data_IF_351547890842
#
_entry.id   IF_351547890842
#
_cell.length_a   1.000
_cell.length_b   1.000
_cell.length_c   1.000
_cell.angle_alpha   90.00
_cell.angle_beta   90.00
_cell.angle_gamma   90.00
#
_symmetry.space_group_name_H-M   'P 1'
#
loop_
_entity.id
_entity.type
_entity.pdbx_description
1 polymer ?
#
# COMPACT_ATOMS: atom_id res chain seq x y z
N UNK A 1 -15.65 -23.69 2.88
CA UNK A 1 -14.36 -23.30 3.73
C UNK A 1 -14.71 -21.62 4.77
N UNK A 2 -14.60 -22.32 6.07
CA UNK A 2 -14.72 -20.98 7.11
C UNK A 2 -13.28 -20.72 7.51
N UNK A 3 -13.18 -19.50 7.13
CA UNK A 3 -11.90 -19.03 6.91
C UNK A 3 -11.53 -19.03 8.67
N UNK A 4 -10.21 -18.88 9.38
CA UNK A 4 -9.84 -18.46 10.81
C UNK A 4 -9.69 -17.37 10.73
N UNK A 5 -10.43 -16.46 11.14
CA UNK A 5 -9.94 -14.87 11.78
C UNK A 5 -9.05 -14.58 13.30
N UNK A 6 -8.10 -14.16 12.72
CA UNK A 6 -7.06 -13.77 14.58
C UNK A 6 -7.08 -12.01 14.31
N UNK A 7 -7.09 -11.87 15.31
CA UNK A 7 -6.45 -10.47 15.87
C UNK A 7 -5.28 -10.06 16.44
N UNK A 8 -4.35 -9.29 15.84
CA UNK A 8 -2.95 -9.20 16.08
C UNK A 8 -3.16 -8.63 17.86
N UNK A 9 -2.79 -8.99 18.71
CA UNK A 9 -3.16 -8.76 20.21
C UNK A 9 -2.13 -7.73 20.74
N UNK A 10 -1.05 -8.23 20.39
CA UNK A 10 0.28 -7.37 21.03
C UNK A 10 1.56 -7.44 20.34
N UNK A 11 2.45 -6.63 19.50
CA UNK A 11 3.88 -6.73 19.15
C UNK A 11 4.53 -6.24 20.17
N UNK A 12 5.60 -7.01 20.32
CA UNK A 12 6.73 -7.35 21.44
C UNK A 12 8.12 -6.94 21.19
N UNK A 13 8.59 -5.36 21.18
CA UNK A 13 10.15 -5.52 20.71
C UNK A 13 10.96 -6.59 21.38
N UNK A 14 11.61 -6.99 20.97
CA UNK A 14 13.15 -7.57 21.82
C UNK A 14 13.95 -6.78 22.42
N UNK A 15 14.19 -7.52 23.79
CA UNK A 15 14.92 -6.87 24.48
C UNK A 15 16.76 -7.49 24.15
N UNK A 16 16.98 -8.33 23.58
CA UNK A 16 17.96 -8.45 23.17
C UNK A 16 18.52 -9.41 22.14
N UNK A 17 17.66 -10.39 21.61
CA UNK A 17 17.76 -11.32 20.55
C UNK A 17 17.38 -10.71 19.03
N UNK A 18 16.81 -9.59 18.91
CA UNK A 18 16.36 -9.42 17.47
C UNK A 18 14.90 -9.71 16.88
N UNK A 19 14.24 -10.42 17.55
CA UNK A 19 13.38 -11.50 17.14
C UNK A 19 12.50 -10.33 17.82
N UNK A 20 10.95 -10.14 16.86
CA UNK A 20 9.95 -9.17 17.29
C UNK A 20 8.94 -10.77 17.28
N UNK A 21 8.24 -10.68 19.21
CA UNK A 21 7.36 -11.21 19.05
C UNK A 21 5.93 -11.25 19.07
N UNK A 22 5.37 -11.32 18.32
CA UNK A 22 3.78 -10.85 18.02
C UNK A 22 2.71 -11.92 18.60
N UNK A 23 2.07 -11.51 19.28
CA UNK A 23 1.09 -11.79 20.07
C UNK A 23 -0.35 -12.14 19.18
N UNK A 24 -0.96 -13.19 19.07
CA UNK A 24 -2.31 -13.30 17.75
C UNK A 24 -3.77 -13.64 19.16
N UNK A 25 -4.66 -13.28 18.87
CA UNK A 25 -5.70 -14.15 19.34
C UNK A 25 -6.39 -14.51 18.54
N UNK A 26 -6.93 -15.63 19.11
CA UNK A 26 -8.12 -15.83 17.90
C UNK A 26 -9.77 -15.13 17.95
N UNK A 27 -10.21 -15.26 17.18
CA UNK A 27 -11.69 -14.57 17.15
C UNK A 27 -13.13 -15.21 17.24
N UNK A 28 -12.59 -16.49 17.50
CA UNK A 28 -13.31 -17.48 17.52
C UNK A 28 -13.06 -18.64 18.10
N UNK A 29 -13.10 -19.31 19.48
CA UNK A 29 -12.80 -19.80 20.42
C UNK A 29 -12.87 -21.32 20.50
N UNK A 30 -13.98 -21.75 19.94
CA UNK A 30 -15.18 -23.06 20.24
C UNK A 30 -14.26 -24.20 19.21
N UNK A 31 -13.23 -24.15 18.24
CA UNK A 31 -12.84 -24.89 17.40
C UNK A 31 -11.25 -25.44 17.73
N UNK A 32 -11.28 -26.61 18.78
CA UNK A 32 -9.55 -27.43 18.60
C UNK A 32 -8.91 -26.86 17.72
N UNK A 33 -8.83 -27.57 16.60
CA UNK A 33 -8.23 -27.35 15.02
C UNK A 33 -8.05 -26.13 15.22
N UNK A 34 -8.72 -24.48 15.15
CA UNK A 34 -8.34 -23.55 14.98
C UNK A 34 -7.39 -23.13 15.71
N UNK A 35 -7.68 -23.73 17.71
CA UNK A 35 -6.54 -23.49 18.66
C UNK A 35 -5.27 -24.11 18.12
N UNK A 36 -5.27 -25.36 17.71
CA UNK A 36 -3.98 -25.98 17.40
C UNK A 36 -3.30 -24.77 16.03
N UNK A 37 -3.98 -24.75 15.25
CA UNK A 37 -3.45 -23.95 14.12
C UNK A 37 -2.81 -22.59 14.53
N UNK A 38 -3.89 -21.78 15.49
CA UNK A 38 -3.00 -20.58 15.90
C UNK A 38 -1.64 -20.89 16.80
N UNK A 39 -1.80 -21.80 17.89
CA UNK A 39 -0.13 -22.26 18.51
C UNK A 39 0.67 -22.65 17.33
N UNK A 40 0.10 -23.12 16.14
CA UNK A 40 1.20 -23.82 14.62
C UNK A 40 2.04 -22.39 14.33
N UNK A 41 0.67 -21.48 14.01
CA UNK A 41 1.50 -20.26 13.64
C UNK A 41 1.68 -18.84 14.51
N UNK A 42 1.50 -19.30 15.74
CA UNK A 42 2.52 -18.34 16.50
C UNK A 42 3.96 -19.10 16.53
N UNK A 43 4.22 -19.81 16.44
CA UNK A 43 5.47 -20.77 17.04
C UNK A 43 6.39 -21.03 15.60
N UNK A 44 5.16 -20.97 14.27
CA UNK A 44 6.21 -20.86 13.09
C UNK A 44 6.91 -19.41 13.00
N UNK A 45 6.11 -18.24 13.26
CA UNK A 45 6.12 -16.76 13.12
C UNK A 45 7.03 -16.50 13.87
N UNK A 46 7.41 -17.51 15.34
CA UNK A 46 8.75 -16.92 16.36
C UNK A 46 9.61 -17.58 15.63
N UNK A 47 9.72 -18.64 14.47
CA UNK A 47 11.09 -19.54 14.41
C UNK A 47 11.03 -18.41 12.65
N UNK A 48 10.43 -17.70 12.36
CA UNK A 48 10.18 -16.81 10.52
C UNK A 48 10.86 -15.79 11.55
N UNK A 49 12.15 -15.00 11.15
CA UNK A 49 12.55 -13.72 11.15
C UNK A 49 11.47 -12.54 9.64
N UNK A 50 10.42 -12.60 10.59
CA UNK A 50 9.30 -11.73 9.25
C UNK A 50 10.46 -10.05 9.00
N UNK A 51 10.60 -10.04 7.80
CA UNK A 51 11.55 -8.90 7.32
C UNK A 51 10.92 -7.70 7.63
N UNK A 52 11.69 -6.98 8.46
CA UNK A 52 11.17 -5.41 9.12
C UNK A 52 10.60 -4.63 8.73
N UNK A 53 10.34 -4.80 7.01
CA UNK A 53 9.67 -4.17 6.37
C UNK A 53 8.22 -4.71 6.43
N UNK A 54 8.54 -6.22 6.25
CA UNK A 54 6.91 -6.96 6.48
C UNK A 54 5.95 -6.41 7.69
N UNK A 55 6.89 -6.90 8.77
CA UNK A 55 6.30 -6.14 9.95
C UNK A 55 5.85 -4.96 9.87
N UNK A 56 6.33 -4.05 9.66
CA UNK A 56 6.33 -2.48 9.63
C UNK A 56 5.05 -2.41 8.61
N UNK A 57 5.16 -2.92 7.82
CA UNK A 57 3.25 -3.19 6.61
C UNK A 57 1.98 -3.28 7.67
N UNK A 58 2.40 -4.69 8.28
CA UNK A 58 1.21 -5.48 9.05
C UNK A 58 1.00 -4.42 9.86
N UNK A 59 1.49 -3.88 10.65
CA UNK A 59 1.60 -2.64 11.89
C UNK A 59 1.12 -1.61 11.41
N UNK A 60 1.10 -1.34 10.12
CA UNK A 60 0.71 -0.07 9.24
C UNK A 60 -1.03 -0.45 9.12
N UNK A 61 -1.06 -1.71 8.75
CA UNK A 61 -2.38 -2.11 8.03
C UNK A 61 -3.40 -2.06 9.53
N UNK A 62 -2.77 -2.64 10.60
CA UNK A 62 -3.85 -2.53 11.92
C UNK A 62 -3.57 -1.29 12.82
N UNK A 63 -3.14 0.24 12.26
CA UNK A 63 -3.31 1.04 12.69
C UNK A 63 -2.18 1.50 13.73
N UNK A 64 -1.17 0.45 14.02
CA UNK A 64 -0.30 0.73 14.92
C UNK A 64 1.24 1.67 13.97
N UNK A 65 0.41 2.67 14.30
CA UNK A 65 1.64 3.48 13.38
C UNK A 65 3.14 3.69 13.93
N UNK A 66 2.74 3.71 15.35
CA UNK A 66 3.99 4.43 15.98
C UNK A 66 4.99 2.94 15.95
N UNK A 67 5.15 1.84 16.39
CA UNK A 67 5.60 0.76 16.38
C UNK A 67 6.05 0.88 14.11
N UNK A 68 4.80 0.50 13.37
CA UNK A 68 5.35 0.65 11.94
C UNK A 68 6.52 1.15 11.79
N UNK A 69 6.35 2.92 11.94
CA UNK A 69 7.46 3.60 12.12
C UNK A 69 8.93 3.56 12.75
N UNK A 70 8.63 2.62 14.01
CA UNK A 70 9.80 2.29 14.49
C UNK A 70 10.86 0.74 13.43
N UNK A 71 9.69 -0.05 13.25
CA UNK A 71 9.90 -0.89 12.14
C UNK A 71 11.07 -0.45 11.04
N UNK A 72 10.35 0.43 10.52
CA UNK A 72 11.03 0.74 9.07
C UNK A 72 12.46 1.94 8.89
N UNK A 73 12.26 1.85 10.75
CA UNK A 73 13.10 2.98 11.17
C UNK A 73 14.31 2.46 11.18
N UNK A 74 13.85 1.47 12.25
CA UNK A 74 15.21 0.29 12.32
C UNK A 74 15.70 -0.63 11.24
N UNK A 75 15.27 -0.97 10.26
CA UNK A 75 15.10 -1.25 8.92
C UNK A 75 16.10 -0.47 8.75
N UNK A 76 15.92 0.63 7.83
CA UNK A 76 16.45 1.70 7.42
C UNK A 76 18.04 1.71 7.98
N UNK A 77 18.00 1.63 9.67
CA UNK A 77 19.41 1.98 10.29
C UNK A 77 20.22 1.12 9.74
N UNK A 78 20.04 -0.60 9.68
CA UNK A 78 20.50 -1.63 9.12
C UNK A 78 21.00 -1.77 7.89
N UNK A 79 20.73 -0.95 6.53
CA UNK A 79 20.95 -1.36 5.77
C UNK A 79 22.36 -0.38 5.63
N UNK A 80 23.53 -0.77 4.47
CA UNK A 80 24.95 -0.39 4.73
C UNK A 80 24.89 0.68 3.88
N UNK A 81 23.89 0.56 2.53
CA UNK A 81 23.84 1.46 1.96
C UNK A 81 22.41 2.68 2.00
N UNK A 82 22.34 3.71 2.34
CA UNK A 82 20.81 4.79 2.43
C UNK A 82 20.21 4.72 1.14
N UNK A 83 21.41 4.76 0.02
CA UNK A 83 20.57 4.90 -0.83
C UNK A 83 20.22 3.53 -1.86
N UNK A 84 20.03 2.60 -1.52
CA UNK A 84 20.02 1.52 -2.26
C UNK A 84 18.24 1.58 -2.18
N UNK A 85 18.02 0.32 -3.26
CA UNK A 85 16.09 0.09 -3.72
C UNK A 85 15.70 -0.13 -1.97
N UNK A 86 15.95 -0.86 -1.09
CA UNK A 86 15.20 -1.44 -0.01
C UNK A 86 15.63 0.43 0.85
N UNK A 87 16.42 0.67 0.81
CA UNK A 87 16.18 1.84 1.68
C UNK A 87 15.02 2.70 1.49
N UNK A 88 15.05 2.93 -0.51
CA UNK A 88 13.86 4.01 -0.61
C UNK A 88 12.30 3.32 -0.57
N UNK A 89 12.43 1.96 -0.82
CA UNK A 89 11.22 1.10 -0.01
C UNK A 89 10.35 1.45 1.54
N UNK A 90 11.74 1.67 2.19
CA UNK A 90 11.53 2.29 3.55
C UNK A 90 11.05 3.58 3.77
N UNK A 91 11.68 4.68 3.19
CA UNK A 91 11.03 6.02 2.90
C UNK A 91 9.61 5.96 2.46
N UNK A 92 9.33 5.09 1.31
CA UNK A 92 7.99 4.73 0.77
C UNK A 92 6.96 4.55 1.93
N UNK A 93 7.45 3.76 2.61
CA UNK A 93 6.73 2.86 3.60
C UNK A 93 6.41 4.24 4.84
N UNK A 94 7.76 4.59 5.36
CA UNK A 94 7.16 5.48 6.59
C UNK A 94 6.30 7.10 5.98
N UNK A 95 6.40 7.10 4.65
CA UNK A 95 5.84 8.48 4.15
C UNK A 95 4.56 7.80 3.84
N UNK A 96 4.01 6.50 3.77
CA UNK A 96 2.67 6.19 3.75
C UNK A 96 1.95 6.13 5.19
N UNK A 97 3.03 5.80 6.30
CA UNK A 97 3.17 5.72 7.70
C UNK A 97 2.36 7.08 8.30
N UNK A 98 3.13 8.18 7.45
CA UNK A 98 2.80 9.62 7.87
C UNK A 98 2.18 10.14 7.33
N UNK A 99 1.48 9.70 6.30
CA UNK A 99 -0.10 10.36 5.73
C UNK A 99 -1.09 10.05 6.59
N UNK A 100 -0.62 8.46 7.24
CA UNK A 100 -2.13 7.93 7.75
C UNK A 100 -2.56 8.50 9.17
N UNK A 101 -1.41 9.22 10.01
CA UNK A 101 -1.07 9.55 10.85
C UNK A 101 -2.02 11.44 10.45
N UNK A 102 -1.90 11.73 9.47
CA UNK A 102 -2.27 13.03 9.19
C UNK A 102 -1.10 14.29 9.37
N UNK A 103 0.26 13.64 9.19
CA UNK A 103 1.42 14.80 8.87
C UNK A 103 2.37 14.46 7.53
N UNK A 104 1.31 15.31 6.93
CA UNK A 104 1.09 15.25 5.37
C UNK A 104 2.94 16.22 4.93
N UNK A 105 3.49 16.65 5.66
CA UNK A 105 4.27 17.36 5.43
C UNK A 105 5.66 16.35 5.56
N UNK A 106 5.55 15.40 6.61
CA UNK A 106 6.38 14.57 6.54
C UNK A 106 6.59 13.31 5.57
N UNK A 107 5.15 12.81 5.38
CA UNK A 107 4.60 12.34 4.24
C UNK A 107 5.36 12.75 2.73
N UNK A 108 5.50 14.19 2.12
CA UNK A 108 5.80 14.60 1.37
C UNK A 108 7.22 14.45 1.13
N UNK A 109 8.02 14.48 2.53
CA UNK A 109 9.38 14.42 2.80
C UNK A 109 10.12 13.42 2.18
N UNK A 110 9.21 12.25 3.11
CA UNK A 110 9.94 10.78 2.94
C UNK A 110 9.44 10.51 1.50
N UNK A 111 8.56 10.87 0.79
CA UNK A 111 7.97 10.45 -0.41
C UNK A 111 9.18 10.91 -1.50
N UNK A 112 9.16 12.45 -1.59
CA UNK A 112 10.95 12.86 -2.33
C UNK A 112 11.97 12.51 -2.19
N UNK A 113 11.82 11.91 -1.04
CA UNK A 113 13.41 11.51 -0.93
C UNK A 113 13.38 9.85 -1.53
N UNK A 114 12.43 9.38 -1.04
CA UNK A 114 12.10 7.74 -1.62
C UNK A 114 12.31 7.84 -3.33
N UNK A 115 11.61 9.03 -4.08
CA UNK A 115 11.48 9.56 -5.22
C UNK A 115 13.06 9.99 -5.71
N UNK A 116 13.86 10.42 -5.21
CA UNK A 116 14.89 11.06 -5.38
C UNK A 116 16.00 9.71 -5.38
N UNK A 117 15.80 8.73 -4.74
CA UNK A 117 16.81 7.14 -4.51
C UNK A 117 16.37 6.77 -5.83
N UNK A 118 15.44 6.62 -6.07
CA UNK A 118 14.58 5.97 -7.07
C UNK A 118 15.28 6.21 -8.30
N UNK A 119 15.30 7.79 -8.85
CA UNK A 119 15.63 8.02 -9.69
C UNK A 119 17.11 8.01 -10.15
N UNK A 120 17.97 7.58 -9.14
CA UNK A 120 19.60 7.39 -9.14
C UNK A 120 19.68 5.66 -9.54
N UNK A 121 18.47 4.61 -9.70
CA UNK A 121 18.85 3.23 -9.56
C UNK A 121 18.21 2.77 -10.70
N UNK A 122 18.71 2.55 -11.89
CA UNK A 122 18.97 2.02 -13.62
C UNK A 122 17.20 1.18 -13.39
N UNK A 123 16.62 1.39 -14.35
CA UNK A 123 15.50 0.49 -14.71
C UNK A 123 14.42 0.93 -13.90
N UNK A 124 13.96 1.70 -12.40
CA UNK A 124 13.33 2.46 -11.48
C UNK A 124 11.79 3.09 -12.11
N UNK A 125 11.66 3.16 -13.36
CA UNK A 125 10.51 3.91 -13.78
C UNK A 125 8.81 3.06 -13.17
N UNK A 126 9.06 2.12 -12.92
CA UNK A 126 7.58 1.96 -12.23
C UNK A 126 7.55 2.13 -10.72
N UNK A 127 8.82 2.10 -9.93
CA UNK A 127 8.99 2.85 -8.79
C UNK A 127 8.45 4.22 -8.22
N UNK A 128 9.18 4.73 -9.90
CA UNK A 128 9.19 6.16 -9.88
C UNK A 128 8.04 6.84 -9.71
N UNK A 129 7.00 6.35 -11.03
CA UNK A 129 5.43 6.37 -11.06
C UNK A 129 4.89 6.10 -9.82
N UNK A 130 5.43 4.90 -9.00
CA UNK A 130 4.44 5.27 -7.58
C UNK A 130 4.89 5.75 -6.84
N UNK A 131 6.12 6.40 -6.65
CA UNK A 131 6.21 7.19 -5.94
C UNK A 131 5.74 8.38 -5.87
N UNK A 132 5.52 9.05 -7.21
CA UNK A 132 5.21 10.52 -7.66
C UNK A 132 3.43 10.19 -7.41
N UNK A 133 2.57 8.61 -7.45
CA UNK A 133 1.35 8.96 -7.23
C UNK A 133 1.05 8.73 -5.96
N UNK A 134 1.85 8.36 -4.75
CA UNK A 134 1.87 8.40 -3.33
C UNK A 134 2.06 9.78 -2.95
N UNK A 135 2.83 10.59 -3.68
CA UNK A 135 3.90 11.96 -3.50
C UNK A 135 2.17 13.20 -3.75
N UNK A 136 1.76 12.62 -4.84
CA UNK A 136 0.30 13.08 -5.22
C UNK A 136 -0.96 13.26 -4.06
N UNK A 137 -0.97 11.48 -3.50
CA UNK A 137 -1.81 11.62 -2.72
C UNK A 137 -1.08 12.15 -1.46
N UNK A 138 -0.65 12.78 -1.01
CA UNK A 138 0.01 13.39 0.23
C UNK A 138 -0.63 14.98 -0.04
N UNK A 139 -0.03 15.55 -1.21
CA UNK A 139 -0.49 17.22 -1.91
C UNK A 139 -1.76 17.29 -1.59
N UNK A 140 -2.65 15.98 -2.11
CA UNK A 140 -3.91 16.21 -2.52
C UNK A 140 -4.38 16.38 -0.44
N UNK A 141 -4.39 15.41 0.10
CA UNK A 141 -4.89 15.59 1.55
C UNK A 141 -4.53 16.49 2.52
N UNK A 142 -3.47 17.15 1.98
CA UNK A 142 -2.79 18.56 2.12
C UNK A 142 -3.97 19.70 1.49
N UNK A 143 -4.37 19.69 0.88
CA UNK A 143 -5.55 20.63 -0.65
C UNK A 143 -4.54 21.46 -1.15
N UNK A 144 -3.30 20.65 -1.47
CA UNK A 144 -2.39 21.65 -2.69
C UNK A 144 -2.85 20.47 -4.06
N UNK A 145 -3.77 21.06 -4.63
CA UNK A 145 -4.80 20.48 -5.52
C UNK A 145 -3.63 20.35 -7.33
N UNK A 146 -2.68 21.81 -7.54
CA UNK A 146 -2.26 22.17 -8.58
C UNK A 146 -0.73 21.60 -8.12
N UNK A 147 -0.34 21.37 -7.27
CA UNK A 147 1.23 20.27 -6.94
C UNK A 147 0.39 19.14 -7.46
N UNK A 148 -0.47 18.36 -6.44
CA UNK A 148 -1.12 16.83 -6.48
C UNK A 148 -1.12 16.65 -8.26
N UNK A 149 -1.71 17.41 -8.75
CA UNK A 149 -1.92 17.05 -10.20
C UNK A 149 -0.92 17.27 -10.97
N UNK A 150 0.23 17.94 -11.14
CA UNK A 150 1.48 18.12 -11.27
C UNK A 150 1.89 17.26 -11.42
N UNK A 151 2.00 16.38 -9.97
CA UNK A 151 2.83 15.05 -9.81
C UNK A 151 1.90 13.71 -10.57
N UNK A 152 0.87 13.81 -10.46
CA UNK A 152 -0.16 12.35 -11.01
C UNK A 152 0.58 12.82 -12.44
N UNK A 153 0.15 13.86 -13.21
CA UNK A 153 0.90 13.95 -14.32
C UNK A 153 2.07 13.05 -14.89
N UNK A 154 3.04 13.49 -13.98
CA UNK A 154 4.62 12.62 -14.07
C UNK A 154 4.16 11.37 -14.37
N UNK A 155 3.94 10.99 -13.11
CA UNK A 155 3.44 9.17 -12.84
C UNK A 155 2.58 8.59 -14.31
N UNK A 156 1.65 9.39 -14.76
CA UNK A 156 0.92 9.30 -16.00
C UNK A 156 2.70 9.16 -17.28
N UNK A 157 3.08 10.19 -17.31
CA UNK A 157 4.14 10.04 -18.20
C UNK A 157 4.79 9.18 -18.24
N UNK A 158 5.57 8.65 -17.30
CA UNK A 158 6.37 7.98 -16.84
C UNK A 158 5.65 6.37 -17.37
N UNK A 159 4.36 6.33 -16.76
CA UNK A 159 3.55 4.89 -17.03
C UNK A 159 3.47 4.54 -18.83
N UNK A 160 3.55 5.81 -19.28
CA UNK A 160 2.69 5.45 -20.93
C UNK A 160 4.31 5.34 -21.77
N UNK A 161 5.10 5.94 -21.53
CA UNK A 161 6.36 6.29 -21.95
C UNK A 161 7.36 4.55 -22.23
N UNK A 162 7.43 4.62 -20.46
CA UNK A 162 8.02 3.06 -20.13
C UNK A 162 7.39 1.86 -20.48
N UNK A 163 5.98 2.07 -20.56
CA UNK A 163 4.92 0.86 -20.95
C UNK A 163 4.60 0.48 -22.52
N UNK A 164 5.69 0.94 -23.16
CA UNK A 164 5.36 0.45 -24.79
C UNK A 164 4.53 -0.85 -24.86
N UNK A 165 4.47 -1.61 -23.96
CA UNK A 165 3.92 -3.19 -23.88
C UNK A 165 2.69 -3.31 -23.33
N UNK A 166 2.02 -2.16 -22.80
CA UNK A 166 0.46 -2.27 -21.80
C UNK A 166 0.01 -0.73 -21.90
N UNK A 167 -0.61 0.20 -22.41
CA UNK A 167 -1.11 1.25 -22.59
C UNK A 167 -2.39 1.61 -21.59
N UNK A 168 -2.36 0.17 -20.57
CA UNK A 168 -3.80 0.03 -19.75
C UNK A 168 -2.82 -0.27 -18.43
N UNK A 169 -1.83 -0.44 -17.80
CA UNK A 169 -1.33 -0.86 -16.59
C UNK A 169 -2.74 -0.04 -15.48
N UNK A 170 -2.48 -1.20 -14.27
CA UNK A 170 -3.21 -0.61 -13.06
C UNK A 170 -2.55 0.43 -12.46
N UNK A 171 -1.28 0.14 -13.12
CA UNK A 171 -0.74 1.77 -12.47
C UNK A 171 -1.41 3.29 -12.94
N UNK A 172 -1.93 3.60 -14.37
CA UNK A 172 -2.55 4.22 -15.00
C UNK A 172 -4.22 4.55 -14.48
N UNK A 173 -4.87 3.43 -14.51
CA UNK A 173 -6.09 3.63 -13.48
C UNK A 173 -5.94 3.65 -12.10
N UNK A 174 -4.87 2.88 -11.78
CA UNK A 174 -4.71 4.61 -10.38
C UNK A 174 -4.55 5.55 -10.16
N UNK A 175 -3.18 6.20 -11.00
CA UNK A 175 -3.89 8.03 -11.34
C UNK A 175 -5.01 8.35 -11.62
N UNK A 176 -5.93 7.64 -12.75
CA UNK A 176 -6.65 7.83 -12.97
C UNK A 176 -8.14 8.58 -11.80
N UNK A 177 -8.05 7.45 -11.33
CA UNK A 177 -8.78 7.28 -10.08
C UNK A 177 -8.30 8.25 -9.06
N UNK A 178 -7.43 8.92 -8.52
CA UNK A 178 -6.76 9.67 -7.91
C UNK A 178 -6.96 11.24 -8.40
N UNK A 179 -6.66 11.28 -9.15
CA UNK A 179 -7.34 12.26 -9.96
C UNK A 179 -8.81 13.18 -10.23
N UNK A 180 -9.53 11.68 -10.27
CA UNK A 180 -10.70 11.93 -10.44
C UNK A 180 -11.25 12.51 -8.69
N UNK A 181 -10.88 12.00 -7.73
CA UNK A 181 -11.11 12.28 -6.45
C UNK A 181 -10.43 13.83 -5.91
N UNK A 182 -9.51 14.08 -6.90
CA UNK A 182 -8.66 15.38 -6.78
C UNK A 182 -9.54 16.43 -7.23
N UNK A 183 -10.40 16.40 -7.91
CA UNK A 183 -11.24 17.20 -8.85
C UNK A 183 -12.87 17.04 -8.00
N UNK A 184 -13.28 15.59 -7.38
CA UNK A 184 -14.72 15.97 -6.59
C UNK A 184 -14.33 16.58 -5.13
N UNK A 185 -13.11 16.59 -4.53
CA UNK A 185 -12.62 17.24 -3.85
C UNK A 185 -12.79 18.73 -3.76
N UNK A 186 -12.42 19.50 -5.05
CA UNK A 186 -12.88 20.50 -5.74
C UNK A 186 -14.44 20.87 -5.91
N UNK A 187 -15.55 20.04 -6.02
CA UNK A 187 -16.35 20.08 -6.32
C UNK A 187 -16.50 20.16 -7.87
N UNK A 188 -15.58 19.63 -8.59
CA UNK A 188 -15.47 19.76 -10.35
C UNK A 188 -16.26 18.17 -10.29
N UNK A 189 -17.60 18.02 -10.40
CA UNK A 189 -17.69 16.21 -10.61
C UNK A 189 -17.78 16.30 -12.29
N UNK A 190 -18.24 17.35 -13.05
CA UNK A 190 -17.79 16.91 -14.21
C UNK A 190 -16.67 16.19 -14.68
N UNK A 191 -15.12 17.14 -14.27
CA UNK A 191 -13.75 16.70 -14.59
C UNK A 191 -13.37 15.25 -13.72
N UNK A 192 -13.98 15.19 -12.68
CA UNK A 192 -14.05 14.04 -11.71
C UNK A 192 -14.77 12.80 -12.09
N UNK A 193 -15.75 13.02 -13.03
CA UNK A 193 -16.33 11.63 -14.04
C UNK A 193 -15.73 11.13 -14.98
N UNK A 194 -15.19 11.96 -15.41
CA UNK A 194 -14.11 11.85 -16.93
C UNK A 194 -13.19 10.98 -16.56
N UNK A 195 -12.08 11.34 -15.20
CA UNK A 195 -11.52 10.57 -14.75
C UNK A 195 -11.56 9.00 -14.33
N UNK A 196 -12.63 9.06 -13.44
CA UNK A 196 -13.45 7.80 -12.94
C UNK A 196 -13.77 6.64 -14.31
N UNK A 197 -13.94 7.42 -15.33
CA UNK A 197 -14.60 6.66 -16.55
C UNK A 197 -13.49 6.36 -17.19
N UNK A 198 -12.08 6.79 -16.95
CA UNK A 198 -11.04 6.16 -17.84
C UNK A 198 -9.84 5.41 -16.83
N UNK A 199 -10.30 5.54 -15.35
CA UNK A 199 -9.74 4.81 -14.56
C UNK A 199 -10.90 3.04 -14.72
N UNK A 200 -12.03 3.18 -14.90
CA UNK A 200 -12.87 2.17 -14.81
C UNK A 200 -12.70 1.11 -16.44
N UNK A 201 -12.18 1.75 -17.45
CA UNK A 201 -12.44 1.76 -18.81
C UNK A 201 -11.04 0.56 -18.75
N UNK A 202 -10.28 0.89 -18.03
CA UNK A 202 -8.63 0.36 -18.03
C UNK A 202 -9.24 -1.31 -16.89
N UNK A 203 -9.77 -1.25 -15.78
CA UNK A 203 -9.68 -1.83 -15.17
C UNK A 203 -10.70 -2.84 -15.34
N UNK A 204 -11.92 -2.52 -16.16
CA UNK A 204 -12.99 -3.10 -16.63
C UNK A 204 -12.23 -4.13 -17.86
N UNK A 205 -11.42 -3.49 -18.30
CA UNK A 205 -10.66 -4.56 -19.41
C UNK A 205 -9.66 -5.87 -19.15
N UNK A 206 -9.29 -5.49 -17.46
CA UNK A 206 -8.49 -6.67 -16.61
C UNK A 206 -9.47 -7.52 -15.84
N UNK A 207 -10.60 -7.23 -15.29
CA UNK A 207 -11.66 -8.31 -15.46
C UNK A 207 -12.47 -9.30 -16.75
N UNK A 208 -11.71 -10.83 -16.03
CA UNK A 208 -12.01 -11.83 -17.08
C UNK A 208 -13.82 -11.51 -17.03
N UNK A 209 -14.32 -11.76 -18.40
CA UNK A 209 -15.88 -11.31 -18.87
C UNK A 209 -16.47 -12.27 -17.62
N UNK A 210 -16.21 -12.93 -17.22
CA UNK A 210 -16.86 -13.99 -16.27
C UNK A 210 -17.00 -13.34 -14.54
N UNK A 211 -16.53 -11.93 -14.68
CA UNK A 211 -16.58 -11.74 -12.84
C UNK A 211 -18.27 -11.29 -12.65
N UNK A 212 -19.02 -11.00 -13.78
CA UNK A 212 -20.93 -10.59 -13.45
C UNK A 212 -21.25 -11.80 -12.86
N UNK A 213 -20.46 -13.05 -13.86
CA UNK A 213 -21.35 -14.53 -13.47
C UNK A 213 -20.83 -14.92 -12.17
N UNK A 214 -19.51 -14.58 -11.82
CA UNK A 214 -19.24 -15.35 -10.54
C UNK A 214 -19.49 -14.57 -9.24
N UNK A 215 -20.65 -13.35 -9.28
CA UNK A 215 -20.60 -11.97 -8.57
C UNK A 215 -21.91 -12.69 -8.36
N UNK A 216 -23.11 -13.13 -9.65
CA UNK A 216 -24.01 -13.50 -9.39
C UNK A 216 -24.06 -15.18 -8.86
N UNK A 217 -23.11 -15.85 -9.10
CA UNK A 217 -23.20 -17.05 -8.17
C UNK A 217 -23.00 -17.12 -6.54
N UNK A 218 -22.04 -16.11 -6.62
CA UNK A 218 -21.72 -15.65 -5.03
C UNK A 218 -23.15 -14.43 -4.59
N UNK A 219 -23.87 -14.39 -5.34
CA UNK A 219 -24.80 -13.63 -4.70
C UNK A 219 -26.15 -14.01 -4.08
N UNK A 220 -26.60 -15.25 -4.82
CA UNK A 220 -27.41 -16.37 -3.74
C UNK A 220 -28.87 -15.67 -4.38
N UNK A 221 -28.79 -15.66 -5.82
CA UNK A 221 -29.93 -15.61 -6.49
C UNK A 221 -30.56 -16.98 -6.99
N UNK A 222 -30.70 -17.92 -6.39
CA UNK A 222 -31.60 -18.95 -6.96
C UNK A 222 -32.26 -18.43 -7.16
N UNK A 223 -33.48 -18.34 -8.87
CA UNK A 223 -34.48 -18.37 -9.16
C UNK A 223 -35.10 -19.75 -9.53
N UNK A 224 -36.14 -20.14 -8.43
CA UNK A 224 -37.35 -20.96 -8.48
C UNK A 224 -38.29 -19.69 -9.04
#
# INVERSE_FOLDING_TARGET
MVGSIFKIQSVVEPESDGMWTIKLLLCSENDTELKELASYLQTDMLKYNPDLTSLGNMLREMCEYEKATKCFQRHLNQLDDKNSSEAACCYTSLGDVARAIGDYDLSITYHKKALEIHSHIPNSDQLISIAYNKLGAAFRQKKQYEEALEVYQKSLEIEQSTLNRNPESEGIATTYYNMGILYEEQDKYNEALKYYNQSLMIRNKYLPTDHYKIARLYSGRSED
#
